data_IF_729394651817
#
_entry.id   IF_729394651817
#
_cell.length_a   1.000
_cell.length_b   1.000
_cell.length_c   1.000
_cell.angle_alpha   90.00
_cell.angle_beta   90.00
_cell.angle_gamma   90.00
#
_symmetry.space_group_name_H-M   'P 1'
#
loop_
_entity.id
_entity.type
_entity.pdbx_description
1 polymer ?
#
# COMPACT_ATOMS: atom_id res chain seq x y z
N UNK A 1 16.08 11.80 21.33
CA UNK A 1 16.06 12.70 19.89
C UNK A 1 15.28 12.41 19.57
N UNK A 2 14.30 13.37 18.90
CA UNK A 2 13.13 13.50 17.90
C UNK A 2 13.49 11.94 16.77
N UNK A 3 12.44 11.57 16.16
CA UNK A 3 12.86 11.04 14.70
C UNK A 3 12.59 11.64 13.48
N UNK A 4 13.33 12.06 12.30
CA UNK A 4 13.57 12.48 11.27
C UNK A 4 12.47 11.66 10.42
N UNK A 5 11.84 12.55 9.74
CA UNK A 5 11.37 11.89 8.97
C UNK A 5 10.97 11.99 7.51
N UNK A 6 11.23 11.47 6.54
CA UNK A 6 10.66 11.52 4.88
C UNK A 6 9.56 11.35 4.95
N UNK A 7 8.92 11.98 4.01
CA UNK A 7 7.21 11.36 3.81
C UNK A 7 7.38 11.39 2.18
N UNK A 8 7.16 10.12 2.02
CA UNK A 8 6.52 10.39 0.05
C UNK A 8 5.00 10.01 -0.11
N UNK A 9 4.56 10.75 -0.62
CA UNK A 9 3.33 10.98 -0.71
C UNK A 9 2.40 11.62 -0.06
N UNK A 10 2.98 12.68 0.54
CA UNK A 10 2.47 13.82 2.03
C UNK A 10 1.62 14.17 1.48
N UNK A 11 0.65 14.40 0.25
CA UNK A 11 -0.39 14.77 -0.35
C UNK A 11 -1.58 13.82 -0.22
N UNK A 12 -1.25 12.71 -0.45
CA UNK A 12 -2.22 11.86 -0.37
C UNK A 12 -2.84 11.62 1.41
N UNK A 13 -3.96 10.06 0.91
CA UNK A 13 -4.69 10.12 2.32
C UNK A 13 -3.45 9.75 3.55
N UNK A 14 -3.11 8.25 3.48
CA UNK A 14 -2.23 8.05 4.21
C UNK A 14 -0.90 9.42 4.63
N UNK A 15 -0.01 10.03 3.73
CA UNK A 15 0.46 11.46 4.29
C UNK A 15 0.16 12.53 4.96
N UNK A 16 -1.43 12.54 4.57
CA UNK A 16 -1.53 13.52 5.77
C UNK A 16 -1.79 12.83 6.90
N UNK A 17 -2.74 12.04 7.03
CA UNK A 17 -2.91 11.26 8.83
C UNK A 17 -1.30 11.16 9.60
N UNK A 18 -0.22 10.80 8.23
CA UNK A 18 1.11 10.77 8.91
C UNK A 18 1.31 12.08 9.57
N UNK A 19 1.29 13.12 9.01
CA UNK A 19 1.21 14.78 9.13
C UNK A 19 0.04 14.84 10.65
N UNK A 20 -0.65 14.78 10.47
CA UNK A 20 -1.58 14.70 11.49
C UNK A 20 -1.36 13.88 13.16
N UNK A 21 -0.14 12.78 12.45
CA UNK A 21 0.18 11.79 13.85
C UNK A 21 1.52 13.04 13.92
N UNK A 22 2.14 13.65 13.19
CA UNK A 22 3.14 14.62 13.71
C UNK A 22 3.12 15.67 14.45
N UNK A 23 1.52 16.28 14.06
CA UNK A 23 1.28 17.26 14.52
C UNK A 23 1.08 16.80 16.25
N UNK A 24 0.45 15.75 16.26
CA UNK A 24 -0.15 15.74 17.53
C UNK A 24 1.05 15.20 18.72
N UNK A 25 2.54 15.13 17.89
CA UNK A 25 3.74 14.74 19.21
C UNK A 25 4.92 15.28 18.82
N UNK A 26 4.89 16.66 18.56
CA UNK A 26 5.65 17.29 18.10
C UNK A 26 7.17 17.25 19.15
N UNK A 27 6.71 16.51 20.00
CA UNK A 27 8.41 16.13 21.10
C UNK A 27 9.38 14.87 20.22
N UNK A 28 8.08 13.78 19.86
CA UNK A 28 8.83 12.84 19.10
C UNK A 28 9.22 12.66 17.58
N UNK A 29 8.54 13.97 17.22
CA UNK A 29 9.05 13.42 15.34
C UNK A 29 9.54 14.74 14.56
N UNK A 30 10.17 15.45 13.91
CA UNK A 30 10.79 16.25 12.81
C UNK A 30 10.50 15.85 11.65
N UNK A 31 9.90 16.51 10.64
CA UNK A 31 9.99 16.12 9.07
C UNK A 31 11.07 17.03 8.38
N UNK A 32 11.43 16.33 7.64
CA UNK A 32 12.93 16.54 6.78
C UNK A 32 12.91 16.90 5.37
N UNK A 33 11.70 16.18 5.06
CA UNK A 33 11.45 15.71 3.55
C UNK A 33 9.90 15.47 2.98
N UNK A 34 9.82 16.20 2.19
CA UNK A 34 8.23 15.87 1.61
C UNK A 34 7.88 15.61 0.72
N UNK A 35 7.48 14.66 0.09
CA UNK A 35 7.20 13.89 -1.64
C UNK A 35 6.11 14.15 -2.03
N UNK A 36 5.37 14.51 -3.09
CA UNK A 36 4.12 14.40 -3.64
C UNK A 36 4.00 14.42 -4.80
N UNK A 37 2.58 13.86 -6.18
CA UNK A 37 2.92 13.52 -7.49
C UNK A 37 2.72 14.71 -8.13
N UNK A 38 1.31 15.29 -7.95
CA UNK A 38 1.73 16.77 -8.60
C UNK A 38 0.71 17.48 -7.68
N UNK A 39 0.07 17.77 -6.83
CA UNK A 39 -0.50 18.28 -5.95
C UNK A 39 0.57 19.48 -4.79
N UNK A 40 0.57 20.44 -6.18
CA UNK A 40 2.03 21.57 -5.55
C UNK A 40 2.08 22.43 -4.44
N UNK A 41 0.22 22.51 -4.35
CA UNK A 41 -0.26 23.37 -3.53
C UNK A 41 -0.23 23.11 -2.20
N UNK A 42 -1.02 21.68 -1.68
CA UNK A 42 -0.86 20.98 -0.61
C UNK A 42 0.57 20.92 -0.04
N UNK A 43 1.80 20.57 -1.06
CA UNK A 43 3.02 20.07 -0.49
C UNK A 43 3.26 21.59 -0.47
N UNK A 44 3.02 22.52 -1.05
CA UNK A 44 3.71 24.10 -0.21
C UNK A 44 3.32 24.56 0.95
N UNK A 45 1.89 24.20 1.23
CA UNK A 45 1.12 24.47 2.47
C UNK A 45 1.91 23.77 3.96
N UNK A 46 2.03 22.23 3.50
CA UNK A 46 2.48 21.29 4.59
C UNK A 46 3.97 21.52 4.62
N UNK A 47 5.34 21.94 3.87
CA UNK A 47 6.23 22.20 3.91
C UNK A 47 6.49 23.40 4.80
N UNK A 48 6.11 24.67 4.39
CA UNK A 48 5.98 25.74 5.62
C UNK A 48 5.32 25.28 6.67
N UNK A 49 4.02 24.67 6.78
CA UNK A 49 3.44 24.14 8.46
C UNK A 49 4.75 23.66 9.11
N UNK A 50 4.95 22.61 8.35
CA UNK A 50 6.26 21.41 9.24
C UNK A 50 7.31 22.12 9.29
N UNK A 51 8.14 23.45 8.76
CA UNK A 51 9.35 23.57 8.22
C UNK A 51 10.59 22.49 8.04
N UNK A 52 9.90 21.84 7.09
CA UNK A 52 10.86 21.04 6.01
C UNK A 52 12.38 22.03 5.50
N UNK A 53 13.27 20.73 5.46
CA UNK A 53 14.40 21.08 4.83
C UNK A 53 14.27 20.87 3.18
N UNK A 54 13.34 19.84 2.50
CA UNK A 54 13.18 19.94 1.11
C UNK A 54 11.61 19.47 0.67
N UNK A 55 11.66 19.33 -0.31
CA UNK A 55 10.27 19.16 -1.00
C UNK A 55 10.79 18.10 -2.32
N UNK A 56 10.08 17.40 -2.87
CA UNK A 56 10.31 16.66 -4.42
C UNK A 56 8.74 16.87 -4.45
N UNK A 57 8.60 17.51 -6.05
CA UNK A 57 7.60 17.36 -6.80
C UNK A 57 7.62 16.18 -8.06
N UNK A 58 7.10 15.09 -8.13
CA UNK A 58 7.29 14.22 -9.04
C UNK A 58 6.80 14.42 -10.76
N UNK A 59 5.67 15.32 -10.72
CA UNK A 59 5.61 16.04 -11.80
C UNK A 59 6.32 17.10 -11.96
N UNK A 60 7.58 17.02 -13.16
CA UNK A 60 8.05 18.08 -13.57
C UNK A 60 7.18 19.53 -14.16
N UNK A 61 6.26 19.53 -14.69
CA UNK A 61 5.56 20.52 -14.93
C UNK A 61 4.97 21.22 -13.76
N UNK A 62 5.30 20.47 -12.39
CA UNK A 62 4.91 21.90 -11.31
C UNK A 62 5.78 22.17 -10.80
N UNK A 63 7.03 21.59 -11.28
CA UNK A 63 8.46 22.31 -10.41
C UNK A 63 8.30 23.63 -10.02
N UNK A 64 8.15 24.66 -11.37
CA UNK A 64 8.21 25.95 -11.17
C UNK A 64 7.13 26.98 -10.28
N UNK A 65 5.63 26.33 -10.10
CA UNK A 65 5.19 26.49 -9.79
C UNK A 65 5.31 26.45 -7.83
N UNK A 66 6.25 25.22 -8.06
CA UNK A 66 6.24 24.64 -5.90
C UNK A 66 7.58 26.10 -5.59
N UNK A 67 8.61 25.58 -6.76
CA UNK A 67 9.28 26.65 -6.26
C UNK A 67 8.52 28.32 -6.50
N UNK A 68 8.25 28.71 -6.90
CA UNK A 68 7.90 29.64 -6.56
C UNK A 68 7.06 30.34 -5.52
N UNK A 69 6.13 29.60 -5.19
CA UNK A 69 5.58 29.64 -4.05
C UNK A 69 6.12 29.31 -2.80
N UNK A 70 7.45 28.40 -2.86
CA UNK A 70 8.29 28.97 -1.46
C UNK A 70 9.35 29.53 -1.66
N UNK A 71 9.69 30.32 -2.21
CA UNK A 71 10.61 31.19 -2.99
C UNK A 71 10.85 32.27 -1.77
N UNK A 72 10.38 32.60 -0.60
CA UNK A 72 10.78 33.31 0.38
C UNK A 72 10.90 32.34 1.63
N UNK A 73 11.47 31.24 1.36
CA UNK A 73 11.72 29.65 2.64
C UNK A 73 12.76 28.94 2.62
N UNK A 74 13.39 28.84 3.52
CA UNK A 74 14.75 27.86 2.94
C UNK A 74 14.82 26.73 3.10
N UNK A 75 13.55 26.35 1.84
CA UNK A 75 13.03 24.67 1.66
C UNK A 75 13.71 24.75 0.30
N UNK A 76 14.81 23.64 0.18
CA UNK A 76 14.95 22.97 -0.97
C UNK A 76 14.03 22.58 -1.58
N UNK A 77 13.75 22.64 -3.51
CA UNK A 77 12.71 22.37 -4.06
C UNK A 77 13.24 21.83 -4.95
N UNK A 78 12.79 20.17 -5.17
CA UNK A 78 13.68 19.09 -6.45
C UNK A 78 12.50 18.71 -6.85
N UNK A 79 12.67 17.43 -8.47
CA UNK A 79 11.34 17.14 -8.90
C UNK A 79 12.42 15.85 -9.55
N UNK A 80 11.27 14.84 -9.88
CA UNK A 80 12.30 13.89 -10.47
C UNK A 80 12.00 12.66 -9.63
N UNK A 81 12.03 11.17 -10.08
CA UNK A 81 11.75 9.69 -9.84
C UNK A 81 13.86 9.94 -8.68
N UNK A 82 14.84 10.43 -9.18
CA UNK A 82 16.41 10.73 -8.56
C UNK A 82 16.09 10.95 -7.38
N UNK A 83 15.26 12.79 -7.42
CA UNK A 83 15.40 13.43 -6.40
C UNK A 83 14.77 12.81 -5.23
N UNK A 84 13.57 12.21 -5.36
CA UNK A 84 12.84 11.08 -4.41
C UNK A 84 14.20 10.28 -3.60
N UNK A 85 14.75 9.67 -4.54
CA UNK A 85 15.83 8.32 -3.95
C UNK A 85 16.94 9.13 -3.00
N UNK A 86 17.30 10.83 -3.91
CA UNK A 86 18.10 11.34 -3.19
C UNK A 86 17.51 12.08 -1.58
N UNK A 87 16.19 12.34 -1.86
CA UNK A 87 16.26 12.88 0.14
C UNK A 87 16.00 11.83 0.98
N UNK A 88 15.51 10.19 0.51
CA UNK A 88 15.55 9.45 1.25
C UNK A 88 16.30 8.86 1.51
N UNK A 89 18.28 8.95 0.72
CA UNK A 89 19.54 8.98 1.53
C UNK A 89 20.12 9.71 2.30
N UNK A 90 19.32 10.72 2.28
CA UNK A 90 19.77 12.13 3.63
C UNK A 90 20.65 11.49 4.29
N UNK A 91 21.53 11.78 5.36
CA UNK A 91 22.16 11.65 6.57
C UNK A 91 21.10 12.32 7.49
N UNK A 92 19.94 12.69 7.37
CA UNK A 92 19.38 13.92 8.38
C UNK A 92 17.78 12.90 8.53
N UNK A 93 17.90 11.85 7.24
CA UNK A 93 16.26 10.78 7.59
C UNK A 93 16.86 10.02 8.75
N UNK A 94 16.12 9.33 9.04
CA UNK A 94 15.83 8.15 10.37
C UNK A 94 14.50 7.33 9.95
N UNK A 95 13.91 7.56 9.61
CA UNK A 95 12.68 7.49 9.13
C UNK A 95 11.96 7.51 7.63
N UNK A 96 11.49 6.56 6.69
CA UNK A 96 11.21 6.88 5.28
C UNK A 96 9.59 6.43 5.62
N UNK A 97 8.60 7.10 5.61
CA UNK A 97 7.33 6.95 5.28
C UNK A 97 6.90 6.76 3.99
N UNK A 98 6.83 5.59 3.41
CA UNK A 98 6.60 4.93 1.98
C UNK A 98 4.95 4.78 2.03
N UNK A 99 4.24 6.68 1.29
CA UNK A 99 2.86 5.96 1.05
C UNK A 99 2.55 6.75 -0.59
N UNK A 100 3.78 6.26 -1.30
CA UNK A 100 3.50 6.37 -2.39
C UNK A 100 2.68 5.66 -3.41
N UNK A 101 1.95 5.37 -4.64
CA UNK A 101 0.96 4.94 -4.90
C UNK A 101 1.34 3.53 -5.80
N UNK A 102 1.15 2.43 -6.27
CA UNK A 102 1.82 1.68 -7.12
C UNK A 102 3.02 1.61 -7.56
N UNK A 103 3.47 1.02 -8.38
CA UNK A 103 5.38 0.42 -8.90
C UNK A 103 6.19 1.90 -8.31
N UNK A 104 5.99 2.95 -8.37
CA UNK A 104 6.83 4.29 -7.89
C UNK A 104 7.50 3.96 -6.41
N UNK A 105 6.94 3.35 -5.57
CA UNK A 105 7.65 3.14 -4.54
C UNK A 105 8.58 2.31 -4.33
N UNK A 106 8.78 1.84 -5.31
CA UNK A 106 9.96 0.50 -5.21
C UNK A 106 11.58 1.30 -4.75
N UNK A 107 12.02 1.71 -6.24
CA UNK A 107 12.93 2.77 -6.01
C UNK A 107 13.60 3.49 -4.73
N UNK A 108 12.39 4.02 -4.27
CA UNK A 108 13.20 4.53 -3.07
C UNK A 108 12.91 3.90 -1.69
N UNK A 109 12.06 2.97 -1.73
CA UNK A 109 12.00 1.33 -0.77
C UNK A 109 13.88 1.28 -0.61
N UNK A 110 13.85 0.58 -2.38
CA UNK A 110 15.18 0.10 -2.33
C UNK A 110 16.42 1.43 -1.82
N UNK A 111 16.05 2.44 -2.23
CA UNK A 111 17.15 3.46 -1.63
C UNK A 111 17.15 3.83 -0.06
N UNK A 112 15.87 3.51 0.62
CA UNK A 112 16.05 3.65 1.88
C UNK A 112 16.88 2.55 2.83
N UNK A 113 16.59 1.25 2.07
CA UNK A 113 17.16 -0.40 2.03
C UNK A 113 19.08 0.27 2.53
N UNK A 114 19.42 0.56 1.41
CA UNK A 114 20.78 0.72 1.26
C UNK A 114 21.25 2.08 2.01
N UNK A 115 20.65 2.89 2.33
CA UNK A 115 20.99 4.22 2.83
C UNK A 115 21.02 3.41 4.68
N UNK A 116 19.95 2.50 4.86
CA UNK A 116 20.22 1.82 6.53
C UNK A 116 18.75 2.42 7.04
N UNK A 117 18.17 3.43 6.47
CA UNK A 117 16.61 3.72 7.31
C UNK A 117 15.80 3.01 7.20
N UNK A 118 14.84 2.95 8.79
CA UNK A 118 13.66 2.16 9.28
C UNK A 118 12.47 2.54 8.17
N UNK A 119 12.26 2.06 7.56
CA UNK A 119 10.66 2.00 6.90
C UNK A 119 9.41 1.89 7.14
N UNK A 120 8.46 2.67 7.39
CA UNK A 120 7.60 2.22 7.55
C UNK A 120 6.41 2.39 6.67
N UNK A 121 6.04 1.75 5.62
CA UNK A 121 5.95 1.01 4.60
C UNK A 121 3.88 1.01 4.40
N UNK A 122 3.45 1.90 3.66
CA UNK A 122 2.11 1.38 3.42
C UNK A 122 1.76 1.48 2.11
N UNK A 123 2.86 1.34 0.90
CA UNK A 123 3.04 1.49 -0.39
C UNK A 123 3.21 -0.44 -0.51
N UNK A 124 2.07 -0.97 -0.66
CA UNK A 124 1.87 -2.69 -0.70
C UNK A 124 2.54 -3.20 -1.98
N UNK A 125 2.48 -2.42 -3.24
CA UNK A 125 2.83 -2.10 -4.89
C UNK A 125 4.67 -2.54 -4.19
N UNK A 126 5.60 -2.15 -3.61
CA UNK A 126 6.98 -2.76 -3.15
C UNK A 126 7.13 -3.86 -3.07
N UNK A 127 6.16 -4.63 -2.30
CA UNK A 127 6.60 -6.22 -1.64
C UNK A 127 5.71 -6.53 -2.86
N UNK A 128 4.39 -6.21 -3.46
CA UNK A 128 3.67 -7.15 -4.66
C UNK A 128 5.03 -7.09 -6.08
N UNK A 129 5.47 -6.38 -6.03
CA UNK A 129 6.58 -6.40 -6.99
C UNK A 129 7.94 -7.19 -7.17
N UNK A 130 8.41 -6.45 -6.20
CA UNK A 130 9.64 -7.06 -6.23
C UNK A 130 9.96 -7.45 -4.38
N UNK A 131 9.16 -8.22 -3.79
CA UNK A 131 9.28 -8.38 -2.49
C UNK A 131 10.50 -9.88 -1.84
N UNK A 132 10.73 -10.27 -2.57
CA UNK A 132 12.04 -10.71 -2.33
C UNK A 132 13.16 -10.44 -2.36
N UNK A 133 13.19 -9.20 -3.57
CA UNK A 133 14.41 -8.05 -3.84
C UNK A 133 14.56 -7.34 -2.22
N UNK A 134 13.53 -7.02 -1.54
CA UNK A 134 13.20 -6.10 -0.67
C UNK A 134 13.76 -6.68 0.28
N UNK A 135 12.95 -7.37 0.71
CA UNK A 135 12.67 -8.51 2.13
C UNK A 135 14.01 -9.24 1.94
N UNK A 136 15.41 -9.71 1.06
CA UNK A 136 16.34 -9.54 1.17
C UNK A 136 17.42 -8.82 1.09
N UNK A 137 17.95 -7.77 0.66
CA UNK A 137 18.31 -6.80 1.03
C UNK A 137 18.17 -6.00 2.11
N UNK A 138 16.70 -5.96 3.04
CA UNK A 138 16.75 -5.40 3.99
C UNK A 138 17.12 -6.30 5.04
N UNK A 139 17.05 -7.64 4.90
CA UNK A 139 17.35 -8.67 5.75
C UNK A 139 18.76 -8.81 5.89
N UNK A 140 19.64 -8.45 4.81
CA UNK A 140 21.19 -8.15 4.91
C UNK A 140 21.61 -6.98 5.20
N UNK A 141 21.25 -6.20 5.22
CA UNK A 141 21.17 -4.70 6.11
C UNK A 141 20.77 -3.99 7.14
N UNK A 142 20.26 -5.31 8.01
CA UNK A 142 19.34 -5.19 9.00
C UNK A 142 18.06 -3.83 9.53
N UNK A 143 18.03 -3.54 8.36
CA UNK A 143 16.65 -2.31 7.81
C UNK A 143 15.14 -3.24 8.44
N UNK A 144 14.88 -2.19 9.40
CA UNK A 144 13.17 -2.75 9.60
C UNK A 144 12.58 -2.24 8.41
N UNK A 145 11.41 -3.15 8.11
CA UNK A 145 10.25 -2.80 7.29
C UNK A 145 8.82 -2.90 7.94
N UNK A 146 8.39 -1.93 8.76
CA UNK A 146 7.42 -1.88 9.75
C UNK A 146 5.57 -1.65 8.68
N UNK A 147 4.80 -2.61 9.08
CA UNK A 147 3.50 -2.15 7.82
C UNK A 147 2.54 -1.16 8.96
N UNK A 148 2.17 -0.17 7.52
CA UNK A 148 1.56 0.49 7.93
C UNK A 148 0.03 -0.09 7.22
N UNK A 149 0.02 -0.69 6.14
CA UNK A 149 -1.37 -1.20 5.55
C UNK A 149 -2.35 -1.93 7.37
N UNK A 150 -3.05 -1.57 7.04
CA UNK A 150 -4.19 -2.19 8.08
C UNK A 150 -3.85 -3.35 8.50
N UNK A 151 -4.13 -4.28 7.54
CA UNK A 151 -4.30 -5.59 8.05
C UNK A 151 -2.95 -6.34 8.35
N UNK A 152 -2.07 -6.13 7.25
CA UNK A 152 -0.80 -6.03 7.84
C UNK A 152 -0.08 -5.58 9.15
N UNK A 153 -0.46 -4.17 9.66
CA UNK A 153 -0.46 -4.02 11.18
C UNK A 153 -1.27 -4.70 11.98
N UNK A 154 -2.43 -5.12 11.96
CA UNK A 154 -3.03 -6.24 12.55
C UNK A 154 -2.15 -7.78 13.30
N UNK A 155 -1.54 -7.76 11.60
CA UNK A 155 -1.17 -9.31 11.97
C UNK A 155 0.26 -9.12 12.79
N UNK A 156 0.97 -7.90 12.34
CA UNK A 156 2.30 -7.45 13.29
C UNK A 156 2.27 -7.10 14.60
N UNK A 157 0.76 -6.75 14.74
CA UNK A 157 0.75 -6.54 16.30
C UNK A 157 -0.05 -8.07 17.20
N UNK A 158 -0.47 -8.80 16.25
CA UNK A 158 -0.71 -9.98 17.36
C UNK A 158 0.27 -10.90 17.18
N UNK A 159 1.58 -10.91 16.42
CA UNK A 159 2.78 -11.65 16.59
C UNK A 159 3.60 -10.92 17.37
N UNK A 160 3.61 -9.73 17.65
CA UNK A 160 4.73 -9.24 18.86
C UNK A 160 4.51 -10.19 19.84
N UNK A 161 6.01 -10.14 20.22
CA UNK A 161 6.50 -11.43 21.72
C UNK A 161 5.71 -12.44 21.61
N UNK A 162 5.10 -13.05 20.80
CA UNK A 162 4.69 -14.60 20.08
C UNK A 162 6.23 -15.37 19.72
N UNK A 163 5.95 -16.54 20.32
CA UNK A 163 7.41 -17.52 19.42
C UNK A 163 6.89 -18.92 19.05
N UNK A 164 5.32 -18.84 19.74
CA UNK A 164 4.53 -20.13 19.26
C UNK A 164 4.37 -20.41 17.78
N UNK A 165 4.40 -21.52 17.26
CA UNK A 165 4.25 -21.47 15.73
C UNK A 165 2.77 -21.65 15.59
N UNK A 166 3.27 -20.53 14.26
CA UNK A 166 1.86 -19.95 13.71
C UNK A 166 1.79 -21.30 12.35
N UNK A 167 0.04 -21.22 12.48
CA UNK A 167 -0.35 -22.14 11.74
C UNK A 167 -1.23 -21.81 10.57
N UNK A 168 -1.71 -20.39 10.36
CA UNK A 168 -1.97 -19.33 8.99
C UNK A 168 -2.37 -18.19 9.71
N UNK A 169 -2.57 -17.12 8.52
CA UNK A 169 -2.87 -15.85 8.62
C UNK A 169 -4.43 -15.94 8.35
N UNK A 170 -5.18 -15.03 8.67
CA UNK A 170 -6.74 -14.51 8.30
C UNK A 170 -6.46 -13.21 7.82
N UNK A 171 -6.56 -12.83 6.79
CA UNK A 171 -6.73 -12.03 6.49
C UNK A 171 -8.25 -10.92 6.07
N UNK A 172 -8.36 -10.11 6.54
CA UNK A 172 -10.05 -9.32 6.77
C UNK A 172 -10.59 -8.73 5.38
N UNK A 173 -11.09 -8.33 4.97
CA UNK A 173 -11.30 -7.28 4.00
C UNK A 173 -13.09 -7.09 3.95
N UNK A 174 -13.50 -6.32 3.70
CA UNK A 174 -14.83 -5.56 3.57
C UNK A 174 -15.52 -5.82 2.20
N UNK A 175 -15.32 -7.22 1.48
CA UNK A 175 -15.97 -7.05 0.51
C UNK A 175 -16.21 -6.22 -0.43
N UNK A 176 -15.21 -5.11 -0.11
CA UNK A 176 -15.42 -3.70 -1.48
C UNK A 176 -16.80 -3.32 -1.68
N UNK A 177 -16.90 -2.02 -2.89
CA UNK A 177 -18.22 -1.62 -2.85
C UNK A 177 -19.30 -2.56 -3.54
N UNK A 178 -19.36 -3.74 -4.44
CA UNK A 178 -19.56 -4.22 -4.95
C UNK A 178 -20.23 -5.33 -4.47
N UNK A 179 -19.73 -5.73 -3.46
CA UNK A 179 -19.69 -6.70 -2.54
C UNK A 179 -21.27 -7.38 -2.83
N UNK A 180 -22.50 -6.88 -2.93
CA UNK A 180 -23.86 -6.93 -2.45
C UNK A 180 -24.14 -7.28 -3.90
N UNK A 181 -23.70 -6.79 -4.84
CA UNK A 181 -23.76 -6.89 -6.42
C UNK A 181 -24.11 -7.76 -7.05
N UNK A 182 -25.05 -8.54 -7.57
CA UNK A 182 -24.91 -9.60 -8.69
C UNK A 182 -23.96 -9.97 -9.78
N UNK A 183 -23.29 -10.80 -9.98
CA UNK A 183 -22.56 -11.42 -10.74
C UNK A 183 -22.47 -10.85 -12.56
N UNK A 184 -24.15 -10.64 -12.50
CA UNK A 184 -24.46 -10.59 -13.83
C UNK A 184 -24.24 -9.14 -14.36
N UNK A 185 -24.68 -8.51 -13.24
CA UNK A 185 -24.41 -6.60 -13.28
C UNK A 185 -23.30 -5.78 -13.49
N UNK A 186 -22.13 -6.56 -12.97
CA UNK A 186 -20.63 -6.10 -12.82
C UNK A 186 -20.09 -5.73 -14.04
N UNK A 187 -20.98 -6.27 -15.72
CA UNK A 187 -20.35 -5.70 -16.75
C UNK A 187 -20.75 -4.49 -16.82
N UNK A 188 -21.57 -3.94 -16.26
CA UNK A 188 -22.49 -2.83 -16.56
C UNK A 188 -22.02 -1.95 -15.20
N UNK A 189 -21.18 -1.93 -14.15
CA UNK A 189 -20.90 -1.10 -12.89
C UNK A 189 -19.89 -0.14 -13.26
N UNK A 190 -20.21 1.31 -13.22
CA UNK A 190 -19.71 2.26 -13.62
C UNK A 190 -18.53 2.68 -12.49
N UNK A 191 -17.34 3.94 -12.96
CA UNK A 191 -16.64 4.33 -11.89
C UNK A 191 -17.16 4.43 -10.74
N UNK A 192 -17.80 5.40 -10.83
CA UNK A 192 -18.86 6.21 -9.67
C UNK A 192 -19.41 5.11 -8.79
N UNK A 193 -20.30 3.91 -9.25
CA UNK A 193 -20.63 3.21 -8.39
C UNK A 193 -19.49 2.12 -7.77
N UNK A 194 -18.73 2.15 -8.30
CA UNK A 194 -17.58 1.07 -7.97
C UNK A 194 -16.46 2.01 -6.87
N UNK A 195 -16.57 3.45 -6.96
CA UNK A 195 -15.77 4.45 -6.14
C UNK A 195 -16.50 4.35 -4.69
N UNK A 196 -18.12 3.94 -4.52
CA UNK A 196 -18.52 3.96 -3.74
C UNK A 196 -18.24 2.97 -2.06
N UNK A 197 -17.35 3.10 -1.33
CA UNK A 197 -16.81 2.25 -0.60
C UNK A 197 -17.86 2.35 0.90
N UNK A 198 -18.04 1.25 1.51
CA UNK A 198 -18.98 1.35 2.76
C UNK A 198 -18.19 2.04 3.48
N UNK A 199 -17.40 1.64 3.91
CA UNK A 199 -16.29 1.69 5.02
C UNK A 199 -15.10 3.06 4.95
N UNK A 200 -14.36 3.38 4.09
CA UNK A 200 -13.38 3.37 4.29
C UNK A 200 -13.26 4.99 3.08
N UNK A 201 -12.79 6.31 3.32
CA UNK A 201 -12.29 7.33 2.69
C UNK A 201 -11.40 6.85 2.01
N UNK A 202 -10.91 6.45 0.66
CA UNK A 202 -9.40 6.34 0.10
C UNK A 202 -9.43 6.56 -1.38
N UNK A 203 -7.92 6.61 -1.79
CA UNK A 203 -7.78 7.30 -3.08
C UNK A 203 -8.57 6.40 -4.28
N UNK A 204 -8.61 6.83 -5.17
CA UNK A 204 -9.50 6.33 -7.03
C UNK A 204 -8.82 4.46 -6.87
N UNK A 205 -7.82 4.15 -7.07
CA UNK A 205 -6.71 3.28 -7.76
C UNK A 205 -7.38 1.99 -6.15
N UNK A 206 -6.71 2.25 -5.17
CA UNK A 206 -7.45 1.37 -4.12
C UNK A 206 -9.02 1.09 -4.24
N UNK A 207 -9.38 1.93 -4.02
CA UNK A 207 -11.07 1.97 -4.06
C UNK A 207 -11.20 0.83 -5.15
N UNK A 208 -10.83 0.89 -6.47
CA UNK A 208 -11.49 0.01 -7.16
C UNK A 208 -10.73 -1.06 -7.25
N UNK A 209 -9.23 -1.43 -6.89
CA UNK A 209 -8.65 -2.37 -6.70
C UNK A 209 -9.31 -3.52 -5.09
N UNK A 210 -10.28 -2.54 -4.40
CA UNK A 210 -10.76 -3.46 -3.29
C UNK A 210 -12.09 -3.70 -3.69
N UNK A 211 -12.98 -2.60 -4.99
CA UNK A 211 -13.97 -3.56 -5.62
C UNK A 211 -13.74 -4.70 -6.39
N UNK A 212 -12.65 -5.46 -6.93
CA UNK A 212 -11.90 -6.53 -7.68
C UNK A 212 -11.41 -7.38 -6.86
N UNK A 213 -11.37 -7.24 -5.20
CA UNK A 213 -10.16 -8.16 -4.54
C UNK A 213 -8.92 -7.60 -4.99
N UNK A 214 -8.82 -7.46 -6.23
CA UNK A 214 -6.99 -7.31 -6.45
C UNK A 214 -6.56 -6.39 -4.83
N UNK A 215 -6.60 -5.62 -4.33
CA UNK A 215 -5.95 -5.21 -3.25
C UNK A 215 -5.91 -6.19 -2.25
N UNK A 216 -7.21 -7.30 -1.95
CA UNK A 216 -6.90 -8.03 -1.66
C UNK A 216 -5.88 -9.11 -1.47
N UNK A 217 -5.76 -9.76 -3.01
CA UNK A 217 -4.75 -10.27 -3.56
C UNK A 217 -3.36 -9.70 -3.44
N UNK A 218 -3.24 -8.31 -2.95
CA UNK A 218 -1.88 -7.73 -2.87
C UNK A 218 -1.67 -8.21 -1.91
N UNK A 219 -2.56 -7.73 -0.83
CA UNK A 219 -2.56 -7.76 0.98
C UNK A 219 -1.72 -9.39 1.22
N UNK A 220 -2.67 -10.86 0.13
CA UNK A 220 -1.80 -12.27 0.45
C UNK A 220 -0.65 -12.07 0.12
N UNK A 221 -0.02 -11.27 -0.87
CA UNK A 221 1.33 -11.41 -1.51
C UNK A 221 2.10 -10.86 -0.36
N UNK A 222 2.20 -9.24 -0.13
CA UNK A 222 2.55 -8.49 1.10
C UNK A 222 2.51 -9.53 2.42
N UNK A 223 1.68 -9.94 2.87
CA UNK A 223 1.79 -10.78 3.83
C UNK A 223 3.11 -12.48 4.05
N UNK A 224 2.98 -12.80 2.29
CA UNK A 224 3.93 -13.64 2.58
C UNK A 224 5.07 -12.80 2.89
N UNK A 225 5.62 -11.55 2.69
CA UNK A 225 6.87 -11.54 2.30
C UNK A 225 7.20 -11.12 3.57
N UNK A 226 6.18 -9.95 3.98
CA UNK A 226 6.42 -9.36 5.53
C UNK A 226 6.66 -10.35 6.40
N UNK A 227 5.89 -12.09 6.83
CA UNK A 227 5.29 -12.79 7.28
C UNK A 227 6.58 -14.13 7.37
N UNK A 228 6.80 -14.54 6.30
CA UNK A 228 7.53 -15.17 5.93
C UNK A 228 6.53 -16.32 5.75
N UNK A 229 5.67 -16.15 5.39
CA UNK A 229 4.22 -17.24 5.29
C UNK A 229 3.99 -17.78 3.66
N UNK A 230 3.88 -19.29 3.79
CA UNK A 230 3.87 -19.71 2.37
C UNK A 230 2.02 -19.43 2.06
N UNK A 231 1.32 -19.63 0.73
CA UNK A 231 0.31 -19.02 0.18
C UNK A 231 -0.84 -20.21 0.48
N UNK A 232 -0.59 -21.36 0.65
CA UNK A 232 -1.84 -22.18 2.17
C UNK A 232 -1.93 -22.27 3.30
N UNK A 233 -1.52 -20.97 4.01
CA UNK A 233 -1.23 -21.25 4.91
C UNK A 233 -1.57 -19.01 5.04
N UNK A 234 -2.19 -18.63 4.12
CA UNK A 234 -2.93 -17.49 4.25
C UNK A 234 -4.68 -17.90 3.70
N UNK A 235 -5.42 -16.89 4.63
CA UNK A 235 -6.63 -17.01 4.36
C UNK A 235 -6.83 -15.95 4.32
N UNK A 236 -8.59 -15.61 3.31
CA UNK A 236 -8.77 -14.35 3.25
C UNK A 236 -10.54 -14.84 3.96
N UNK A 237 -11.00 -13.59 4.74
CA UNK A 237 -12.19 -13.71 5.12
C UNK A 237 -12.60 -12.45 4.89
N UNK A 238 -14.62 -12.25 3.87
CA UNK A 238 -15.20 -10.98 4.40
C UNK A 238 -15.78 -10.67 5.75
N UNK A 239 -15.44 -9.55 5.93
CA UNK A 239 -15.84 -8.95 7.60
C UNK A 239 -16.48 -7.52 6.96
N UNK A 240 -17.70 -7.60 6.36
CA UNK A 240 -17.96 -6.39 6.20
C UNK A 240 -17.84 -4.94 6.84
N UNK A 241 -18.33 -5.02 8.18
CA UNK A 241 -17.94 -3.80 9.28
C UNK A 241 -16.54 -3.40 9.25
N UNK A 242 -15.45 -3.91 9.31
CA UNK A 242 -14.10 -3.89 8.96
C UNK A 242 -13.56 -3.55 10.49
N UNK A 243 -14.55 -4.12 11.62
CA UNK A 243 -14.06 -3.66 12.90
C UNK A 243 -12.78 -5.15 13.23
N UNK A 244 -12.87 -6.27 12.91
CA UNK A 244 -11.25 -6.90 12.63
C UNK A 244 -10.32 -6.99 11.53
N UNK A 245 -9.38 -6.19 11.71
CA UNK A 245 -8.31 -5.77 10.57
C UNK A 245 -7.71 -7.05 10.07
N UNK A 246 -7.29 -7.80 10.92
CA UNK A 246 -7.01 -9.16 10.83
C UNK A 246 -6.81 -10.26 12.19
N UNK A 247 -6.36 -11.73 11.79
CA UNK A 247 -6.04 -12.80 12.76
C UNK A 247 -4.92 -13.27 12.34
N UNK A 248 -4.23 -14.19 13.75
CA UNK A 248 -3.23 -15.05 13.73
C UNK A 248 -3.78 -16.35 14.16
N UNK A 249 -3.73 -17.26 13.52
CA UNK A 249 -4.17 -18.49 14.42
C UNK A 249 -2.79 -19.52 14.68
N UNK A 250 -2.67 -20.13 15.89
CA UNK A 250 -1.67 -20.95 16.35
C UNK A 250 -1.91 -22.44 16.32
N UNK A 251 -1.11 -22.99 16.20
CA UNK A 251 -0.65 -24.50 16.15
C UNK A 251 -1.88 -25.23 17.19
N UNK A 252 -1.79 -24.72 18.21
CA UNK A 252 -2.56 -25.03 19.80
C UNK A 252 -4.22 -24.54 19.57
N UNK A 253 -4.53 -23.71 18.05
CA UNK A 253 -5.91 -23.60 18.15
C UNK A 253 -6.14 -21.98 18.17
N UNK A 254 -5.49 -21.12 19.49
CA UNK A 254 -5.20 -19.62 19.81
C UNK A 254 -5.43 -18.87 18.56
N UNK A 255 -6.52 -17.67 18.37
CA UNK A 255 -6.62 -17.13 17.66
C UNK A 255 -6.13 -15.59 18.26
N UNK A 256 -5.38 -14.91 17.66
CA UNK A 256 -4.94 -13.57 18.41
C UNK A 256 -5.70 -12.84 16.81
N UNK A 257 -6.63 -11.31 17.37
CA UNK A 257 -6.90 -10.33 16.36
C UNK A 257 -6.43 -9.42 16.99
N UNK A 258 -6.63 -8.43 16.09
CA UNK A 258 -6.55 -6.64 16.46
C UNK A 258 -7.68 -6.14 16.30
N UNK A 259 -8.50 -5.08 16.94
CA UNK A 259 -9.81 -4.87 16.20
C UNK A 259 -9.88 -3.63 16.89
N UNK A 260 -10.37 -2.70 15.59
CA UNK A 260 -10.70 -1.02 16.73
C UNK A 260 -11.57 -0.73 14.61
N UNK A 261 -11.63 0.84 15.39
CA UNK A 261 -12.30 1.38 13.97
C UNK A 261 -11.49 1.86 13.03
N UNK A 262 -12.25 1.45 11.73
CA UNK A 262 -11.46 2.24 10.36
C UNK A 262 -10.72 3.48 10.27
N UNK A 263 -9.82 3.72 10.95
CA UNK A 263 -9.36 4.48 10.88
C UNK A 263 -7.45 4.43 10.49
N UNK A 264 -7.21 4.71 9.71
CA UNK A 264 -5.38 4.62 9.09
C UNK A 264 -4.74 5.29 10.23
N UNK A 265 -4.94 6.32 11.39
CA UNK A 265 -4.03 6.51 12.25
C UNK A 265 -3.30 5.54 13.31
N UNK A 266 -4.64 4.72 13.50
CA UNK A 266 -3.72 3.79 14.54
C UNK A 266 -2.37 2.61 13.59
N UNK A 267 -2.77 2.39 12.27
CA UNK A 267 -1.30 1.28 12.06
C UNK A 267 -0.48 2.52 11.63
N UNK A 268 -0.32 3.93 11.17
CA UNK A 268 0.31 4.52 11.31
C UNK A 268 1.79 4.84 12.27
N UNK A 269 0.34 5.31 13.73
CA UNK A 269 1.03 5.79 14.49
C UNK A 269 2.09 4.37 15.44
N UNK A 270 1.49 3.46 15.17
CA UNK A 270 2.16 1.91 15.68
C UNK A 270 3.65 1.32 14.77
N UNK A 271 3.39 1.80 13.53
CA UNK A 271 4.85 1.66 12.56
C UNK A 271 5.52 2.52 12.82
N UNK A 272 4.89 3.80 13.56
CA UNK A 272 6.41 5.32 13.77
C UNK A 272 6.62 4.98 15.25
N UNK A 273 5.93 4.68 16.03
CA UNK A 273 5.85 4.57 17.51
C UNK A 273 6.37 2.99 18.32
N UNK A 274 6.66 2.14 17.06
CA UNK A 274 6.94 0.73 17.62
C UNK A 274 8.29 0.98 18.48
N UNK A 275 8.59 0.15 19.38
CA UNK A 275 6.99 -0.94 20.39
C UNK A 275 6.08 0.19 21.18
N UNK A 276 6.05 1.00 21.45
CA UNK A 276 4.95 1.67 22.23
C UNK A 276 3.77 2.10 21.33
N UNK A 277 2.97 2.51 21.73
CA UNK A 277 1.73 2.97 21.53
C UNK A 277 1.37 4.42 21.42
N UNK A 278 1.19 5.08 20.97
CA UNK A 278 0.51 6.88 20.53
C UNK A 278 -0.95 6.66 21.73
N UNK A 279 -1.31 7.51 22.54
CA UNK A 279 -2.30 7.68 23.27
C UNK A 279 -3.09 8.68 22.48
N UNK A 280 -4.20 7.85 22.23
CA UNK A 280 -5.19 8.60 21.38
C UNK A 280 -6.72 8.56 22.23
N UNK A 281 -7.09 9.13 22.75
CA UNK A 281 -8.24 9.50 23.58
C UNK A 281 -9.79 9.28 22.82
N UNK A 282 -9.47 9.47 21.52
CA UNK A 282 -11.18 10.06 20.87
C UNK A 282 -11.75 9.91 20.19
N UNK A 283 -11.54 7.86 19.62
CA UNK A 283 -11.97 7.12 18.94
C UNK A 283 -11.71 5.26 19.70
N UNK A 284 -12.28 4.73 20.88
CA UNK A 284 -12.19 3.77 21.46
C UNK A 284 -13.37 2.89 20.77
N UNK A 285 -12.82 1.82 20.07
CA UNK A 285 -14.55 0.87 19.79
C UNK A 285 -15.01 0.57 21.09
N UNK A 286 -16.50 0.67 20.87
CA UNK A 286 -17.51 0.41 21.82
C UNK A 286 -17.93 -0.98 21.50
N UNK A 287 -17.95 -2.07 21.87
CA UNK A 287 -18.28 -3.62 21.62
C UNK A 287 -20.02 -3.39 21.66
N UNK A 288 -20.64 -2.46 22.75
CA UNK A 288 -22.11 -2.35 23.23
C UNK A 288 -22.88 -1.65 21.66
N UNK A 289 -21.97 -0.82 20.78
CA UNK A 289 -22.46 0.12 19.93
C UNK A 289 -22.48 -1.33 18.69
N UNK A 290 -21.29 -2.23 19.02
CA UNK A 290 -21.16 -3.42 17.37
C UNK A 290 -21.25 -4.79 18.12
N UNK A 291 -22.48 -5.10 18.57
CA UNK A 291 -22.39 -6.37 19.33
C UNK A 291 -22.48 -7.38 18.48
N UNK A 292 -22.53 -7.31 16.56
CA UNK A 292 -22.46 -8.76 15.82
C UNK A 292 -21.10 -8.22 14.94
N UNK A 293 -20.38 -9.46 14.55
CA UNK A 293 -19.25 -9.31 13.83
C UNK A 293 -19.36 -10.33 13.13
N UNK A 294 -19.59 -10.24 11.66
CA UNK A 294 -19.71 -11.07 10.75
C UNK A 294 -18.59 -11.57 9.78
N UNK A 295 -18.96 -12.73 9.40
CA UNK A 295 -17.52 -13.48 8.25
C UNK A 295 -18.31 -14.23 7.27
N UNK A 296 -17.61 -13.96 6.29
CA UNK A 296 -17.78 -15.18 5.16
C UNK A 296 -16.61 -15.20 4.21
N UNK A 297 -16.74 -16.21 3.33
CA UNK A 297 -15.68 -16.84 2.25
C UNK A 297 -15.77 -15.95 0.90
N UNK A 298 -14.75 -15.57 0.86
CA UNK A 298 -15.27 -14.47 -0.72
C UNK A 298 -15.58 -15.54 -1.25
N UNK A 299 -16.74 -15.22 -2.83
CA UNK A 299 -16.96 -15.87 -3.99
C UNK A 299 -15.82 -15.45 -5.01
N UNK A 300 -15.54 -16.79 -4.95
CA UNK A 300 -14.38 -16.90 -6.05
C UNK A 300 -14.52 -16.39 -7.59
N UNK A 301 -15.53 -17.18 -8.11
CA UNK A 301 -15.90 -16.58 -9.33
C UNK A 301 -16.70 -15.50 -9.68
N UNK A 302 -17.03 -14.78 -8.71
CA UNK A 302 -17.31 -13.56 -8.62
C UNK A 302 -15.46 -12.46 -8.63
N UNK A 303 -14.96 -12.94 -7.90
CA UNK A 303 -13.54 -12.39 -7.68
C UNK A 303 -12.40 -13.05 -8.05
N UNK A 304 -12.16 -13.39 -9.40
CA UNK A 304 -10.78 -14.20 -9.76
C UNK A 304 -9.91 -13.69 -9.57
N UNK A 305 -9.52 -12.35 -9.76
CA UNK A 305 -8.05 -11.57 -9.28
C UNK A 305 -7.44 -12.02 -8.26
N UNK A 306 -8.51 -12.47 -6.55
CA UNK A 306 -8.22 -13.29 -5.10
C UNK A 306 -7.22 -14.38 -5.74
N UNK A 307 -7.69 -15.29 -6.85
CA UNK A 307 -7.05 -16.62 -7.06
C UNK A 307 -6.05 -16.43 -8.17
N UNK A 308 -5.54 -15.45 -8.98
CA UNK A 308 -4.66 -15.01 -9.33
C UNK A 308 -3.31 -14.31 -8.44
N UNK A 309 -4.18 -13.73 -7.24
CA UNK A 309 -3.03 -13.46 -7.01
C UNK A 309 -2.17 -14.66 -6.05
N UNK A 310 -2.83 -15.29 -5.34
CA UNK A 310 -2.35 -16.67 -4.99
C UNK A 310 -1.60 -17.34 -5.90
N UNK A 311 -2.18 -17.38 -7.27
CA UNK A 311 -1.49 -18.12 -8.50
C UNK A 311 -0.09 -17.10 -9.03
N UNK A 312 -0.35 -16.25 -8.52
CA UNK A 312 1.14 -15.42 -9.56
C UNK A 312 2.00 -15.60 -7.70
N UNK A 313 1.89 -15.33 -6.41
CA UNK A 313 2.59 -16.17 -5.20
C UNK A 313 3.16 -16.97 -5.42
N UNK A 314 2.84 -18.12 -5.78
CA UNK A 314 2.93 -19.62 -6.05
C UNK A 314 4.11 -19.50 -7.42
N UNK A 315 3.79 -19.23 -8.47
CA UNK A 315 4.52 -18.60 -9.57
C UNK A 315 6.25 -18.46 -9.01
N UNK A 316 6.14 -17.46 -8.24
CA UNK A 316 7.09 -16.66 -7.80
C UNK A 316 7.90 -15.75 -9.07
N UNK A 317 9.32 -15.10 -8.69
CA UNK A 317 9.76 -14.49 -9.99
C UNK A 317 8.70 -12.66 -10.36
N UNK A 318 8.61 -12.87 -11.46
CA UNK A 318 8.07 -11.28 -12.02
C UNK A 318 6.77 -11.57 -12.35
N UNK A 319 6.15 -13.00 -11.91
CA UNK A 319 4.59 -12.91 -12.07
C UNK A 319 3.37 -11.65 -11.41
N UNK A 320 3.85 -11.27 -9.96
CA UNK A 320 2.98 -10.23 -9.07
C UNK A 320 3.73 -9.03 -9.63
N UNK A 321 4.19 -8.74 -10.28
CA UNK A 321 4.91 -7.59 -10.73
C UNK A 321 4.28 -7.47 -11.97
N UNK A 322 3.88 -8.73 -13.59
CA UNK A 322 3.48 -8.44 -14.24
C UNK A 322 1.87 -7.92 -13.85
N UNK A 323 0.84 -8.72 -13.04
CA UNK A 323 -0.31 -8.47 -12.38
C UNK A 323 -0.35 -7.06 -11.96
N UNK A 324 0.66 -6.14 -11.06
CA UNK A 324 0.57 -5.10 -10.73
C UNK A 324 0.37 -3.99 -11.92
N UNK A 325 1.29 -4.01 -12.52
CA UNK A 325 1.78 -2.95 -13.81
C UNK A 325 0.15 -3.19 -14.47
N UNK A 326 -0.16 -4.43 -15.09
CA UNK A 326 -1.45 -4.53 -16.09
C UNK A 326 -2.49 -4.34 -15.09
N UNK A 327 -2.75 -4.11 -13.85
CA UNK A 327 -4.05 -3.79 -13.50
C UNK A 327 -4.24 -1.76 -12.84
N UNK A 328 -2.73 -1.65 -13.00
CA UNK A 328 -2.65 -0.14 -12.82
C UNK A 328 -2.96 0.88 -14.50
N UNK A 329 -2.60 -0.01 -15.28
CA UNK A 329 -3.30 0.26 -16.46
C UNK A 329 -5.27 0.26 -16.52
N UNK A 330 -4.85 -1.40 -16.45
CA UNK A 330 -6.71 -1.32 -16.39
C UNK A 330 -8.06 -0.35 -15.22
N UNK A 331 -7.28 -0.64 -14.41
CA UNK A 331 -7.41 0.47 -12.96
C UNK A 331 -7.70 2.11 -13.98
N UNK A 332 -6.61 2.63 -14.37
CA UNK A 332 -7.34 3.92 -14.73
C UNK A 332 -7.54 4.10 -16.12
N UNK A 333 -7.79 2.91 -16.79
CA UNK A 333 -8.61 3.17 -18.22
C UNK A 333 -10.37 3.32 -18.13
N UNK A 334 -10.55 2.02 -16.60
CA UNK A 334 -11.54 2.30 -16.13
C UNK A 334 -12.36 3.29 -15.36
N UNK A 335 -11.41 4.05 -14.79
CA UNK A 335 -11.49 5.19 -14.22
C UNK A 335 -11.71 6.33 -15.12
N UNK A 336 -11.31 6.03 -16.58
CA UNK A 336 -11.45 7.35 -17.68
C UNK A 336 -12.61 6.64 -18.34
N UNK A 337 -13.63 5.71 -18.19
CA UNK A 337 -14.68 4.80 -18.90
C UNK A 337 -13.94 4.21 -20.28
N UNK A 338 -13.18 3.90 -20.32
CA UNK A 338 -11.84 3.51 -21.82
C UNK A 338 -12.79 1.86 -21.92
N UNK A 339 -12.79 1.05 -20.82
CA UNK A 339 -13.11 -0.08 -20.68
C UNK A 339 -14.11 -0.73 -19.47
N UNK A 340 -14.81 -1.89 -19.72
CA UNK A 340 -15.77 -2.26 -18.33
C UNK A 340 -14.89 -2.58 -17.13
N UNK A 341 -15.97 -3.22 -16.19
CA UNK A 341 -15.49 -3.31 -14.57
C UNK A 341 -14.65 -4.42 -14.57
N UNK A 342 -15.24 -5.10 -15.60
CA UNK A 342 -14.76 -6.93 -15.70
C UNK A 342 -13.43 -7.09 -16.82
N UNK A 343 -13.28 -5.79 -17.57
CA UNK A 343 -12.41 -6.26 -18.33
C UNK A 343 -10.85 -5.89 -17.53
N UNK A 344 -11.23 -5.32 -16.03
CA UNK A 344 -9.73 -5.04 -15.20
C UNK A 344 -9.09 -7.15 -15.20
N UNK A 345 -10.20 -7.19 -14.18
CA UNK A 345 -9.19 -8.71 -14.44
C UNK A 345 -8.67 -9.69 -15.72
N UNK A 346 -9.93 -9.47 -16.70
CA UNK A 346 -9.27 -10.19 -18.43
C UNK A 346 -8.27 -9.27 -18.70
N UNK A 347 -7.78 -7.90 -18.60
CA UNK A 347 -6.05 -7.27 -19.04
C UNK A 347 -5.48 -8.04 -17.76
N UNK A 348 -5.57 -8.21 -16.93
CA UNK A 348 -4.73 -9.05 -16.30
C UNK A 348 -3.74 -10.45 -16.08
N UNK A 349 -4.88 -11.14 -16.65
CA UNK A 349 -4.93 -12.70 -17.19
C UNK A 349 -4.17 -12.60 -18.29
N UNK A 350 -4.49 -11.53 -19.40
CA UNK A 350 -4.00 -11.26 -20.61
C UNK A 350 -2.43 -11.43 -20.37
N UNK A 351 -2.15 -10.10 -19.77
CA UNK A 351 -1.21 -9.80 -19.50
C UNK A 351 0.09 -11.01 -19.16
N UNK A 352 -0.21 -11.79 -18.16
CA UNK A 352 -0.10 -12.68 -16.99
C UNK A 352 0.09 -13.68 -18.16
N UNK A 353 -0.78 -14.33 -19.32
CA UNK A 353 -0.28 -15.27 -20.29
C UNK A 353 0.40 -15.00 -21.31
N UNK A 354 0.92 -13.45 -21.31
CA UNK A 354 1.95 -13.07 -22.76
C UNK A 354 3.01 -12.69 -22.27
N UNK A 355 3.45 -12.33 -21.38
CA UNK A 355 4.25 -11.51 -20.52
C UNK A 355 6.30 -12.60 -20.30
N UNK A 356 6.88 -12.15 -20.44
CA UNK A 356 7.89 -13.00 -20.01
C UNK A 356 8.25 -13.12 -18.66
N UNK A 357 8.51 -14.72 -18.79
CA UNK A 357 8.38 -14.92 -17.13
C UNK A 357 10.01 -15.00 -16.51
N UNK A 358 10.32 -14.49 -15.88
CA UNK A 358 12.38 -14.26 -15.18
C UNK A 358 11.70 -14.86 -13.68
N UNK A 359 12.61 -16.36 -13.14
CA UNK A 359 12.24 -17.19 -11.91
C UNK A 359 13.36 -15.95 -11.18
N UNK A 360 13.87 -15.72 -11.38
CA UNK A 360 15.04 -15.11 -9.85
C UNK A 360 15.35 -13.56 -10.80
N UNK A 361 14.50 -12.61 -10.68
CA UNK A 361 14.61 -11.54 -11.29
C UNK A 361 15.10 -10.20 -10.42
N UNK A 362 16.43 -9.66 -11.25
CA UNK A 362 17.16 -8.39 -11.00
C UNK A 362 15.71 -7.47 -11.03
N UNK A 363 16.39 -5.99 -9.90
CA UNK A 363 16.12 -5.17 -10.47
C UNK A 363 15.39 -4.37 -11.54
N UNK A 364 16.48 -4.52 -12.62
CA UNK A 364 15.96 -3.90 -13.89
C UNK A 364 14.90 -5.55 -14.83
N UNK A 365 14.93 -6.85 -14.56
CA UNK A 365 14.35 -7.62 -14.63
C UNK A 365 12.64 -7.07 -14.40
N UNK A 366 12.50 -6.80 -12.95
CA UNK A 366 11.32 -6.11 -11.97
C UNK A 366 10.86 -4.85 -13.42
N UNK A 367 12.03 -3.99 -13.60
CA UNK A 367 11.62 -2.64 -14.90
C UNK A 367 10.74 -3.21 -15.90
N UNK A 368 11.57 -3.74 -16.37
CA UNK A 368 11.13 -4.15 -17.70
C UNK A 368 9.81 -5.28 -17.64
N UNK A 369 9.68 -6.14 -16.55
CA UNK A 369 8.68 -6.65 -16.60
C UNK A 369 7.23 -5.82 -16.57
N UNK A 370 7.33 -4.45 -15.48
CA UNK A 370 6.35 -3.44 -15.16
C UNK A 370 6.17 -2.87 -16.55
N UNK A 371 7.13 -2.40 -17.25
CA UNK A 371 6.78 -1.53 -18.72
C UNK A 371 6.17 -2.80 -19.79
N UNK A 372 6.34 -4.19 -19.80
CA UNK A 372 5.86 -4.90 -20.89
C UNK A 372 4.44 -5.11 -20.48
N UNK A 373 4.18 -5.30 -18.86
CA UNK A 373 2.79 -5.74 -18.46
C UNK A 373 2.24 -4.90 -19.06
N UNK A 374 2.51 -3.31 -18.65
CA UNK A 374 1.44 -2.32 -19.19
C UNK A 374 0.91 -1.85 -20.27
N UNK A 375 1.96 -2.32 -21.40
CA UNK A 375 1.74 -2.40 -23.52
C UNK A 375 1.26 -3.56 -23.12
N UNK A 376 1.03 -4.67 -22.41
CA UNK A 376 0.09 -5.95 -23.12
C UNK A 376 -1.19 -5.88 -22.25
N UNK A 377 -1.25 -5.00 -21.09
CA UNK A 377 -2.83 -4.52 -20.97
C UNK A 377 -3.55 -3.01 -21.66
N UNK A 378 -2.33 -2.33 -21.86
CA UNK A 378 -2.61 -1.57 -22.75
C UNK A 378 -3.05 -1.70 -24.17
N UNK A 379 -2.50 -2.98 -24.81
CA UNK A 379 -2.97 -3.67 -26.12
C UNK A 379 -3.92 -4.40 -26.39
N UNK A 380 -4.52 -5.09 -24.87
CA UNK A 380 -5.70 -5.45 -24.78
C UNK A 380 -6.93 -5.24 -24.59
N UNK A 381 -6.95 -4.17 -23.90
CA UNK A 381 -7.86 -2.82 -24.04
C UNK A 381 -8.13 -1.91 -24.95
N UNK A 382 -6.58 -1.75 -25.97
CA UNK A 382 -7.58 -1.45 -27.41
C UNK A 382 -6.72 0.65 -26.89
N UNK A 383 -5.79 0.61 -26.29
CA UNK A 383 -5.78 2.20 -25.13
C UNK A 383 -5.06 3.07 -26.53
N UNK A 384 -4.66 3.87 -26.87
CA UNK A 384 -3.93 4.53 -27.61
C UNK A 384 -2.84 5.11 -26.84
#
# INVERSE_FOLDING_TARGET
MKQRLSILGSTGSIGVQTLDIVAENPELFEVRSLVAGRNWELLARQAIEFDVDSVVIADESKYEFLREALASYPIKVYTGSDAICGVVRSSEVDVVVNALVGYAGLHPTIAAIEAGKKIALANKETLVVGGDLVMRMAAERGVPILPIDSEHSAIFQCLVGERSPLRRLIVTCSGGALRDVPISELKDVTPERALKHPQWSMGAKITIDSATLVNKGFEVIEAHWLFGVDADRISVLIHPQSIVHSMVEFEDGAIKAQLGTPDMHMPISYALLFPHRATRPEERFDFLAHPTLTFAEPDRVKYPALDIAYDCMRRGGTAACVMNGSNEVAVAAFLQHKCRFTDITAAIEYALSKAAFVAEPTLADYEASNEESRALAAEYLKLK
#
